data_IF_851522771506
#
_entry.id   IF_851522771506
#
_cell.length_a   1.000
_cell.length_b   1.000
_cell.length_c   1.000
_cell.angle_alpha   90.00
_cell.angle_beta   90.00
_cell.angle_gamma   90.00
#
_symmetry.space_group_name_H-M   'P 1'
#
loop_
_entity.id
_entity.type
_entity.pdbx_description
1 polymer ?
#
# COMPACT_ATOMS: atom_id res chain seq x y z
N UNK A 1 8.42 1.35 17.36
CA UNK A 1 8.92 1.71 16.36
C UNK A 1 7.67 1.16 15.16
N UNK A 2 7.15 1.30 14.27
CA UNK A 2 6.12 0.72 13.33
C UNK A 2 6.62 -0.09 12.24
N UNK A 3 5.91 -1.22 12.03
CA UNK A 3 6.22 -2.13 10.84
C UNK A 3 6.06 -2.04 9.40
N UNK A 4 6.19 -1.32 8.07
CA UNK A 4 5.82 -1.30 7.08
C UNK A 4 5.86 -2.79 6.34
N UNK A 5 5.14 -3.27 5.80
CA UNK A 5 5.25 -5.03 5.13
C UNK A 5 5.78 -3.94 3.39
N UNK A 6 6.41 -4.32 2.63
CA UNK A 6 6.73 -3.94 1.21
C UNK A 6 7.17 -5.01 0.49
N UNK A 7 5.94 -5.36 -0.27
CA UNK A 7 5.89 -6.64 -1.32
C UNK A 7 6.00 -5.95 -2.69
N UNK A 8 7.50 -6.22 -3.21
CA UNK A 8 8.47 -5.96 -4.20
C UNK A 8 9.37 -7.37 -4.51
N UNK A 9 8.99 -7.76 -6.16
CA UNK A 9 9.36 -8.87 -6.22
C UNK A 9 10.93 -8.30 -6.99
N UNK A 10 11.37 -7.68 -7.36
CA UNK A 10 12.69 -7.23 -7.42
C UNK A 10 13.53 -6.83 -6.14
N UNK A 11 14.21 -7.77 -6.07
CA UNK A 11 15.20 -7.54 -5.19
C UNK A 11 15.75 -6.04 -4.59
N UNK A 12 16.68 -5.62 -5.49
CA UNK A 12 17.37 -4.28 -5.61
C UNK A 12 16.08 -3.02 -5.13
N UNK A 13 15.02 -3.40 -5.84
CA UNK A 13 14.26 -2.00 -5.31
C UNK A 13 13.75 -2.57 -4.14
N UNK A 14 13.58 -3.58 -3.54
CA UNK A 14 12.99 -4.13 -2.55
C UNK A 14 14.14 -3.01 -1.40
N UNK A 15 15.69 -3.65 -1.59
CA UNK A 15 16.45 -3.47 -0.66
C UNK A 15 16.52 -1.93 -0.52
N UNK A 16 16.30 -0.98 -1.95
CA UNK A 16 16.43 0.41 -1.45
C UNK A 16 15.50 0.87 -0.55
N UNK A 17 13.54 0.42 -0.85
CA UNK A 17 13.24 0.69 -0.09
C UNK A 17 12.76 0.57 0.97
N UNK A 18 13.65 -0.48 1.23
CA UNK A 18 14.03 -0.79 2.70
C UNK A 18 14.79 0.10 3.82
N UNK A 19 15.88 0.32 2.49
CA UNK A 19 16.94 0.81 3.45
C UNK A 19 16.63 2.63 3.55
N UNK A 20 15.47 2.89 2.73
CA UNK A 20 14.85 4.36 2.92
C UNK A 20 14.13 4.03 3.73
N UNK A 21 13.13 3.33 3.87
CA UNK A 21 12.43 3.27 5.08
C UNK A 21 12.95 3.37 6.64
N UNK A 22 13.41 2.71 6.75
CA UNK A 22 14.53 2.21 7.78
C UNK A 22 15.10 3.47 8.31
N UNK A 23 15.85 4.36 7.41
CA UNK A 23 16.37 5.60 7.64
C UNK A 23 15.61 6.26 8.28
N UNK A 24 14.27 6.04 8.10
CA UNK A 24 12.89 6.99 8.07
C UNK A 24 12.82 6.40 9.99
N UNK A 25 13.03 5.76 10.25
CA UNK A 25 12.26 5.18 11.91
C UNK A 25 11.93 3.73 11.65
N UNK A 26 11.41 3.36 10.36
CA UNK A 26 10.19 2.29 10.78
C UNK A 26 11.37 0.94 10.38
N UNK A 27 10.73 -0.22 10.93
CA UNK A 27 10.48 -1.17 10.40
C UNK A 27 10.25 -1.79 9.18
N UNK A 28 10.63 -3.08 8.41
CA UNK A 28 10.53 -3.11 7.32
C UNK A 28 10.02 -4.73 7.03
N UNK A 29 9.74 -5.33 6.78
CA UNK A 29 9.45 -6.81 6.47
C UNK A 29 9.32 -6.61 4.85
N UNK A 30 10.13 -8.10 4.43
CA UNK A 30 9.97 -8.01 2.87
C UNK A 30 9.55 -9.01 2.15
N UNK A 31 8.50 -8.90 0.77
CA UNK A 31 8.14 -10.46 0.48
C UNK A 31 8.31 -9.97 -0.65
N UNK A 32 8.02 -10.76 -1.43
CA UNK A 32 8.91 -11.18 -2.80
C UNK A 32 7.45 -11.14 -3.49
N UNK A 33 6.35 -11.67 -3.45
CA UNK A 33 5.02 -11.64 -4.28
C UNK A 33 4.19 -11.72 -3.06
N UNK A 34 2.77 -11.70 -3.15
CA UNK A 34 1.58 -11.93 -2.73
C UNK A 34 1.44 -12.87 -1.40
N UNK A 35 1.90 -13.91 -2.17
CA UNK A 35 1.74 -15.20 -1.34
C UNK A 35 2.94 -15.08 0.22
N UNK A 36 3.95 -14.84 -0.44
CA UNK A 36 5.09 -14.76 0.36
C UNK A 36 4.43 -13.83 1.14
N UNK A 37 3.62 -12.39 0.89
CA UNK A 37 3.30 -11.10 1.66
C UNK A 37 2.47 -11.92 2.74
N UNK A 38 1.07 -13.02 2.17
CA UNK A 38 0.61 -13.63 3.04
C UNK A 38 0.99 -14.56 4.07
N UNK A 39 1.43 -14.92 4.07
CA UNK A 39 2.13 -15.81 4.55
C UNK A 39 3.08 -15.08 6.35
N UNK A 40 3.67 -14.22 5.88
CA UNK A 40 4.30 -13.27 6.78
C UNK A 40 2.97 -12.89 7.92
N UNK A 41 1.42 -12.17 7.17
CA UNK A 41 0.73 -11.62 7.67
C UNK A 41 -0.34 -12.66 8.41
N UNK A 42 -0.14 -13.45 8.21
CA UNK A 42 -0.41 -14.86 8.92
C UNK A 42 -0.07 -15.15 10.25
N UNK A 43 1.45 -15.61 9.91
CA UNK A 43 2.20 -16.09 11.16
C UNK A 43 3.01 -14.79 11.90
N UNK A 44 2.74 -14.06 11.55
CA UNK A 44 3.71 -13.26 12.33
C UNK A 44 3.33 -11.69 12.86
N UNK A 45 3.72 -10.91 13.12
CA UNK A 45 3.63 -9.23 13.45
C UNK A 45 2.75 -8.72 12.45
N UNK A 46 1.47 -8.27 12.79
CA UNK A 46 0.91 -7.75 11.92
C UNK A 46 1.54 -6.08 11.32
N UNK A 47 1.85 -6.24 10.53
CA UNK A 47 2.45 -4.34 9.56
C UNK A 47 1.12 -3.32 10.24
N UNK A 48 2.01 -1.96 10.31
CA UNK A 48 1.18 -0.57 10.74
C UNK A 48 0.70 -0.41 9.21
N UNK A 49 1.24 -0.25 8.15
CA UNK A 49 0.72 -0.43 6.52
C UNK A 49 1.89 -1.44 5.76
N UNK A 50 0.49 -1.67 4.29
CA UNK A 50 1.42 -2.83 3.57
C UNK A 50 1.68 -1.35 2.22
N UNK A 51 2.82 -1.66 1.73
CA UNK A 51 3.42 -1.11 0.47
C UNK A 51 3.46 -1.97 -0.48
N UNK A 52 2.64 -2.38 -1.64
CA UNK A 52 3.02 -3.55 -2.50
C UNK A 52 3.08 -2.95 -3.89
N UNK A 53 3.18 -3.74 -4.65
CA UNK A 53 3.81 -3.81 -6.12
C UNK A 53 2.40 -4.34 -6.45
N UNK A 54 2.10 -3.87 -7.83
CA UNK A 54 0.72 -4.46 -8.46
C UNK A 54 1.47 -5.82 -9.09
N UNK A 55 2.15 -5.84 -9.90
CA UNK A 55 2.53 -6.60 -10.93
C UNK A 55 3.31 -7.10 -10.29
N UNK A 56 3.60 -8.63 -9.77
CA UNK A 56 4.20 -9.49 -9.42
C UNK A 56 3.89 -11.12 -9.52
N UNK A 57 5.10 -11.99 -9.62
CA UNK A 57 4.83 -13.62 -10.30
C UNK A 57 3.72 -14.62 -9.19
N UNK A 58 3.58 -14.96 -9.40
CA UNK A 58 2.66 -16.37 -8.32
C UNK A 58 1.35 -15.58 -8.25
N UNK A 59 1.53 -14.24 -7.20
CA UNK A 59 -0.01 -13.98 -7.21
C UNK A 59 0.35 -12.21 -6.94
N UNK A 60 -0.75 -11.59 -7.91
CA UNK A 60 -0.17 -9.78 -8.17
C UNK A 60 -0.97 -9.15 -6.87
N UNK A 61 -0.87 -7.98 -7.11
CA UNK A 61 -1.23 -7.12 -6.55
C UNK A 61 -2.43 -7.13 -6.17
N UNK A 62 -3.63 -7.13 -7.14
CA UNK A 62 -4.56 -7.20 -7.22
C UNK A 62 -5.36 -8.86 -6.38
N UNK A 63 -4.74 -9.79 -6.55
CA UNK A 63 -5.08 -10.72 -5.70
C UNK A 63 -4.49 -10.85 -4.50
N UNK A 64 -3.62 -9.96 -4.17
CA UNK A 64 -3.05 -10.31 -3.03
C UNK A 64 -3.84 -8.85 -2.12
N UNK A 65 -4.22 -8.11 -3.04
CA UNK A 65 -5.02 -6.68 -2.19
C UNK A 65 -6.67 -7.54 -1.66
N UNK A 66 -6.96 -8.14 -2.19
CA UNK A 66 -8.45 -8.90 -2.57
C UNK A 66 -8.22 -9.75 -1.28
N UNK A 67 -7.83 -10.91 -1.20
CA UNK A 67 -7.56 -11.64 -0.26
C UNK A 67 -7.12 -10.69 1.24
N UNK A 68 -6.22 -10.07 1.09
CA UNK A 68 -6.24 -9.01 2.53
C UNK A 68 -7.66 -7.89 2.89
N UNK A 69 -8.43 -8.13 1.80
CA UNK A 69 -9.52 -7.36 2.09
C UNK A 69 -10.50 -8.26 2.30
N UNK A 70 -10.54 -9.69 2.22
CA UNK A 70 -11.76 -10.83 2.85
C UNK A 70 -10.82 -11.17 3.89
N UNK A 71 -10.07 -10.61 4.93
CA UNK A 71 -9.38 -11.50 5.77
C UNK A 71 -9.84 -10.17 7.13
N UNK A 72 -10.65 -10.83 8.38
CA UNK A 72 -11.18 -10.10 8.96
C UNK A 72 -10.07 -9.51 9.54
N UNK A 73 -9.01 -10.38 10.17
CA UNK A 73 -7.99 -9.86 10.91
C UNK A 73 -7.07 -8.91 10.16
N UNK A 74 -7.20 -8.57 8.89
CA UNK A 74 -6.13 -8.02 7.96
C UNK A 74 -6.69 -6.90 7.64
N UNK A 75 -8.08 -6.56 7.07
CA UNK A 75 -8.57 -5.87 6.68
C UNK A 75 -8.88 -3.62 7.08
N UNK A 76 -7.80 -3.90 7.92
CA UNK A 76 -8.14 -3.10 8.50
C UNK A 76 -6.93 -2.13 8.67
N UNK A 77 -5.49 -2.79 7.84
CA UNK A 77 -4.26 -2.48 7.95
C UNK A 77 -4.31 -1.62 6.73
N UNK A 78 -3.86 -0.22 6.33
CA UNK A 78 -3.58 0.51 5.02
C UNK A 78 -3.01 0.06 4.05
N UNK A 79 -3.95 0.07 2.89
CA UNK A 79 -2.67 -0.47 1.62
C UNK A 79 -2.78 0.54 0.52
N UNK A 80 -0.87 0.33 0.11
CA UNK A 80 -0.88 1.19 -1.11
C UNK A 80 -0.27 0.58 -2.27
N UNK A 81 -0.74 0.42 -3.25
CA UNK A 81 0.27 0.39 -4.28
C UNK A 81 1.30 1.47 -5.12
N UNK A 82 1.80 0.69 -5.59
CA UNK A 82 3.37 1.43 -6.13
C UNK A 82 3.16 0.65 -7.31
N UNK A 83 3.11 1.34 -8.43
CA UNK A 83 3.03 0.70 -9.60
C UNK A 83 3.05 0.94 -11.25
N UNK A 84 4.01 0.71 -12.70
CA UNK A 84 4.03 1.34 -13.18
C UNK A 84 2.67 1.04 -14.43
N UNK A 85 1.75 -0.32 -14.11
CA UNK A 85 0.51 0.15 -14.48
C UNK A 85 -0.30 1.04 -14.46
N UNK A 86 -1.20 1.05 -15.13
CA UNK A 86 -2.08 2.48 -15.20
C UNK A 86 -3.00 2.31 -13.73
N UNK A 87 -3.50 3.12 -13.68
CA UNK A 87 -4.60 2.95 -12.31
C UNK A 87 -5.99 1.96 -12.93
N UNK A 88 -6.08 3.23 -13.80
CA UNK A 88 -7.29 1.84 -14.64
C UNK A 88 -7.71 0.52 -14.68
N UNK A 89 -6.50 0.21 -15.26
CA UNK A 89 -6.42 -1.15 -15.39
C UNK A 89 -6.29 -2.08 -13.85
N UNK A 90 -5.33 -1.12 -12.73
CA UNK A 90 -5.51 -1.83 -11.48
C UNK A 90 -6.84 -1.75 -10.69
N UNK A 91 -7.79 -0.82 -11.53
CA UNK A 91 -9.19 -0.65 -10.75
C UNK A 91 -10.17 -0.92 -11.10
N UNK A 92 -10.11 -2.28 -11.93
CA UNK A 92 -10.67 -3.13 -12.63
C UNK A 92 -10.69 -4.76 -11.90
N UNK A 93 -9.38 -4.92 -11.25
CA UNK A 93 -9.28 -6.04 -10.94
C UNK A 93 -9.06 -5.78 -9.18
N UNK A 94 -8.81 -4.67 -8.60
CA UNK A 94 -9.02 -4.25 -6.95
C UNK A 94 -9.16 -2.86 -6.83
N UNK A 95 -10.20 -2.61 -6.41
CA UNK A 95 -10.16 -1.04 -5.70
C UNK A 95 -10.13 -1.05 -4.25
N UNK A 96 -9.93 -2.03 -3.39
CA UNK A 96 -9.75 -1.98 -1.92
C UNK A 96 -8.13 -1.09 -1.41
N UNK A 97 -7.56 -0.48 -2.45
CA UNK A 97 -6.25 0.00 -1.48
C UNK A 97 -6.83 1.43 -1.35
N UNK A 98 -5.92 2.33 -0.72
CA UNK A 98 -6.00 3.66 0.41
C UNK A 98 -5.54 4.26 -0.91
N UNK A 99 -3.75 4.21 -1.04
CA UNK A 99 -3.43 5.09 -2.41
C UNK A 99 -2.33 4.19 -3.55
N UNK A 100 -2.54 4.96 -4.66
CA UNK A 100 -1.76 4.62 -5.71
C UNK A 100 -0.68 5.15 -6.01
N UNK A 101 0.48 4.77 -5.97
CA UNK A 101 1.63 5.29 -6.08
C UNK A 101 2.26 5.38 -7.63
N UNK A 102 2.05 6.21 -8.83
CA UNK A 102 3.06 5.51 -10.23
C UNK A 102 4.33 5.69 -9.43
N UNK A 103 5.00 5.07 -10.43
CA UNK A 103 6.51 4.57 -10.51
C UNK A 103 7.09 5.36 -11.83
N UNK A 104 7.81 6.01 -11.23
CA UNK A 104 8.95 5.72 -10.40
C UNK A 104 8.60 6.71 -9.18
N UNK A 105 8.87 6.01 -7.72
CA UNK A 105 8.23 6.57 -6.84
C UNK A 105 9.17 7.69 -6.34
N UNK A 106 8.32 8.81 -6.04
CA UNK A 106 8.49 10.00 -5.60
C UNK A 106 9.01 9.96 -3.48
N UNK A 107 9.81 9.74 -2.66
CA UNK A 107 10.15 9.30 -1.55
C UNK A 107 9.39 9.93 -0.53
N UNK A 108 10.04 11.13 -1.34
CA UNK A 108 9.28 12.89 -0.04
C UNK A 108 7.39 12.14 -0.06
N UNK A 109 6.82 12.12 -1.13
CA UNK A 109 5.78 12.48 -1.44
C UNK A 109 5.12 10.65 -0.63
N UNK A 110 6.14 9.53 -0.85
CA UNK A 110 5.80 8.48 -0.37
C UNK A 110 5.62 8.84 1.06
N UNK A 111 6.49 9.05 1.99
CA UNK A 111 6.95 9.75 3.11
C UNK A 111 5.88 9.83 4.08
N UNK A 112 5.47 11.06 3.52
CA UNK A 112 4.38 12.07 3.71
C UNK A 112 2.92 11.02 3.39
N UNK A 113 2.55 10.43 2.60
CA UNK A 113 1.67 9.32 2.61
C UNK A 113 1.45 8.50 3.63
N UNK A 114 2.82 7.80 4.15
CA UNK A 114 2.95 6.49 5.33
C UNK A 114 2.22 7.45 6.04
N UNK A 115 3.37 8.66 6.61
CA UNK A 115 2.99 9.37 7.88
C UNK A 115 1.23 9.36 7.89
N UNK A 116 0.66 10.09 7.05
CA UNK A 116 -0.80 10.27 6.99
C UNK A 116 -1.77 9.63 7.66
N UNK A 117 -1.45 8.21 6.85
CA UNK A 117 -1.85 6.79 7.08
C UNK A 117 -1.81 5.94 8.13
N UNK A 118 -0.59 6.75 8.52
CA UNK A 118 -0.19 6.05 10.26
C UNK A 118 -0.70 6.83 10.98
N UNK A 119 -1.01 7.70 10.93
CA UNK A 119 -1.75 8.81 11.93
C UNK A 119 -3.39 8.49 11.77
N UNK A 120 -3.80 8.55 11.04
CA UNK A 120 -5.53 8.75 10.31
C UNK A 120 -6.14 7.22 10.06
N UNK A 121 -4.77 6.24 9.83
CA UNK A 121 -6.08 5.39 9.73
C UNK A 121 -5.98 5.22 8.16
N UNK A 122 -6.86 4.19 7.98
CA UNK A 122 -7.61 4.04 6.72
C UNK A 122 -8.68 5.08 6.43
N UNK A 123 -8.63 5.72 5.48
CA UNK A 123 -9.71 6.65 5.00
C UNK A 123 -10.70 5.79 5.08
N UNK A 124 -12.30 6.48 5.40
CA UNK A 124 -13.58 5.77 5.27
C UNK A 124 -14.00 5.26 4.00
N UNK A 125 -14.46 4.21 4.11
CA UNK A 125 -14.59 3.48 2.77
C UNK A 125 -16.29 4.21 2.62
N UNK A 126 -17.01 4.62 3.67
CA UNK A 126 -18.88 4.52 3.85
C UNK A 126 -18.74 6.04 2.88
N UNK A 127 -19.94 5.82 1.95
CA UNK A 127 -19.93 6.68 0.76
C UNK A 127 -20.71 8.53 1.66
N UNK A 128 -20.68 8.42 2.92
CA UNK A 128 -21.17 9.68 3.39
C UNK A 128 -20.00 10.60 3.79
N UNK A 129 -18.56 9.60 3.68
CA UNK A 129 -16.58 10.77 4.25
C UNK A 129 -16.03 10.54 3.40
N UNK A 130 -17.00 9.55 2.12
CA UNK A 130 -15.42 9.92 0.91
C UNK A 130 -14.75 11.23 0.85
N UNK A 131 -15.76 12.34 -0.18
CA UNK A 131 -15.20 12.99 -0.72
C UNK A 131 -14.41 13.56 -0.24
N UNK A 132 -14.44 14.44 1.12
CA UNK A 132 -13.29 14.97 1.80
C UNK A 132 -12.81 14.63 2.55
N UNK A 133 -12.26 13.21 2.79
CA UNK A 133 -11.16 12.57 3.05
C UNK A 133 -10.19 12.64 2.02
N UNK A 134 -10.75 12.01 0.56
CA UNK A 134 -10.00 12.08 -0.24
C UNK A 134 -9.32 13.17 -0.87
N UNK A 135 -10.50 14.57 -0.97
CA UNK A 135 -9.49 15.53 -1.43
C UNK A 135 -8.92 16.39 -0.86
N UNK A 136 -8.79 16.13 0.96
CA UNK A 136 -7.80 16.39 1.74
C UNK A 136 -6.49 15.91 1.64
N UNK A 137 -6.85 14.34 1.15
CA UNK A 137 -5.24 13.92 1.06
C UNK A 137 -4.61 14.39 -0.51
N UNK A 138 -5.37 14.42 -1.62
CA UNK A 138 -5.01 14.83 -2.28
C UNK A 138 -4.54 16.24 -2.73
N UNK A 139 -5.36 16.81 -2.01
CA UNK A 139 -4.11 18.18 -1.60
C UNK A 139 -2.98 18.39 -1.43
N UNK A 140 -2.74 17.46 -0.34
CA UNK A 140 -2.01 16.93 0.42
C UNK A 140 -0.30 16.28 -0.50
N UNK A 141 -0.76 15.50 -1.11
CA UNK A 141 0.25 14.30 -1.80
C UNK A 141 -0.15 14.68 -3.38
N UNK A 142 0.58 15.36 -3.79
CA UNK A 142 0.70 15.84 -5.44
C UNK A 142 1.68 14.10 -5.84
N UNK A 143 0.81 13.96 -6.98
CA UNK A 143 1.54 12.71 -7.71
C UNK A 143 1.58 11.52 -7.39
N UNK A 144 0.55 11.53 -6.01
CA UNK A 144 -0.26 10.34 -5.66
C UNK A 144 -1.67 10.15 -5.83
N UNK A 145 -2.01 8.87 -6.62
CA UNK A 145 -3.63 8.81 -7.24
C UNK A 145 -3.91 8.09 -5.70
N UNK A 146 -5.40 8.43 -5.79
CA UNK A 146 -6.30 8.01 -4.75
C UNK A 146 -7.22 6.62 -5.51
N UNK A 147 -7.99 5.91 -4.98
CA UNK A 147 -8.53 5.25 -5.65
C UNK A 147 -10.13 5.52 -6.05
N UNK A 148 -10.64 5.36 -6.86
CA UNK A 148 -11.71 6.16 -7.66
C UNK A 148 -12.88 5.46 -6.54
N UNK A 149 -13.95 6.45 -6.31
CA UNK A 149 -15.13 6.23 -5.79
C UNK A 149 -16.27 5.22 -6.52
N UNK A 150 -16.02 5.00 -7.81
CA UNK A 150 -17.27 4.46 -8.40
C UNK A 150 -17.37 2.86 -8.40
#
# INVERSE_FOLDING_TARGET
MKMILVVEDEYGNAEIMQLLLEAEGYRVALASNGRHALEILRDGEKPALILSDFMMPVMNGGEFGQAVSQDSSLNHIPFVFMSATSQDVVNRLFQGYDAFLVKPIEFDSLLLLIKRLLTQGRPTRRASGHGQVEESMRSLLKGIHMPSQD
#
